data_IF_965940469165
#
_entry.id   IF_965940469165
#
_cell.length_a   1.000
_cell.length_b   1.000
_cell.length_c   1.000
_cell.angle_alpha   90.00
_cell.angle_beta   90.00
_cell.angle_gamma   90.00
#
_symmetry.space_group_name_H-M   'P 1'
#
loop_
_entity.id
_entity.type
_entity.pdbx_description
1 polymer ?
#
# COMPACT_ATOMS: atom_id res chain seq x y z
N UNK A 1 -10.51 -17.91 -3.64
CA UNK A 1 -11.21 -16.40 -3.23
C UNK A 1 -10.93 -15.00 -3.82
N UNK A 2 -11.47 -14.27 -4.55
CA UNK A 2 -11.11 -12.57 -4.76
C UNK A 2 -11.16 -12.28 -3.52
N UNK A 3 -9.58 -11.63 -2.75
CA UNK A 3 -9.88 -11.04 -1.67
C UNK A 3 -8.66 -10.26 -1.75
N UNK A 4 -8.35 -9.01 -0.82
CA UNK A 4 -7.44 -8.33 -0.86
C UNK A 4 -6.53 -9.02 0.39
N UNK A 5 -5.57 -9.41 0.64
CA UNK A 5 -4.80 -9.94 1.13
C UNK A 5 -3.82 -9.00 2.34
N UNK A 6 -3.37 -8.07 1.71
CA UNK A 6 -2.20 -6.85 2.49
C UNK A 6 -2.53 -5.76 2.18
N UNK A 7 -2.70 -5.15 2.88
CA UNK A 7 -2.50 -3.41 2.60
C UNK A 7 -2.02 -2.51 3.33
N UNK A 8 -1.15 -1.31 2.93
CA UNK A 8 -0.26 -0.38 3.51
C UNK A 8 -0.04 1.28 3.39
N UNK A 9 -0.09 1.73 3.50
CA UNK A 9 0.19 3.28 3.68
C UNK A 9 2.07 3.42 3.87
N UNK A 10 2.36 4.43 1.91
CA UNK A 10 4.11 4.04 2.54
C UNK A 10 4.03 5.69 1.91
N UNK A 11 4.98 6.43 2.53
CA UNK A 11 5.69 7.46 1.96
C UNK A 11 6.53 7.50 0.63
N UNK A 12 5.95 8.40 -0.29
CA UNK A 12 6.57 8.09 -1.36
C UNK A 12 8.09 8.39 -1.83
N UNK A 13 8.37 9.40 -1.34
CA UNK A 13 9.82 9.92 -1.15
C UNK A 13 10.84 8.73 -0.81
N UNK A 14 10.35 7.64 -0.29
CA UNK A 14 11.71 6.54 0.36
C UNK A 14 11.26 5.55 0.75
N UNK A 15 9.30 5.27 0.19
CA UNK A 15 8.87 3.78 0.53
C UNK A 15 8.55 4.07 1.76
N UNK A 16 9.22 4.18 3.12
CA UNK A 16 8.92 4.46 4.08
C UNK A 16 7.19 4.18 4.40
N UNK A 17 7.38 2.71 5.33
CA UNK A 17 5.75 2.21 5.74
C UNK A 17 5.21 3.04 6.86
N UNK A 18 4.17 3.41 6.84
CA UNK A 18 3.40 4.62 7.60
C UNK A 18 2.42 3.34 8.66
N UNK A 19 2.10 2.62 7.86
CA UNK A 19 1.09 1.61 8.61
C UNK A 19 0.65 0.24 7.24
N UNK A 20 0.65 -0.69 7.98
CA UNK A 20 -0.25 -1.70 7.63
C UNK A 20 -1.07 -2.60 8.23
N UNK A 21 -2.00 -3.35 7.18
CA UNK A 21 -2.73 -4.79 7.61
C UNK A 21 -1.77 -5.63 8.52
N UNK A 22 -2.32 -6.53 9.09
CA UNK A 22 -1.79 -7.48 10.40
C UNK A 22 -2.28 -8.49 9.98
N UNK A 23 -1.71 -8.92 8.31
CA UNK A 23 -2.38 -10.27 7.73
C UNK A 23 -1.02 -10.94 7.82
N UNK A 24 -0.92 -12.22 8.89
CA UNK A 24 -0.10 -13.32 8.57
C UNK A 24 -0.58 -14.33 7.59
N UNK A 25 0.24 -14.14 5.98
CA UNK A 25 0.19 -15.34 4.90
C UNK A 25 1.49 -16.00 5.24
N UNK A 26 1.21 -17.17 5.33
CA UNK A 26 2.41 -17.94 5.10
C UNK A 26 2.91 -18.71 3.76
N UNK A 27 2.06 -18.14 2.85
CA UNK A 27 2.07 -18.83 1.33
C UNK A 27 3.53 -17.56 0.67
N UNK A 28 4.37 -18.69 0.60
CA UNK A 28 5.43 -18.12 -0.42
C UNK A 28 5.24 -17.30 -1.85
N UNK A 29 4.31 -17.28 -1.94
CA UNK A 29 4.20 -16.43 -3.40
C UNK A 29 3.79 -15.00 -3.02
N UNK A 30 2.83 -15.25 -1.87
CA UNK A 30 2.66 -13.75 -1.18
C UNK A 30 3.58 -13.07 -0.13
N UNK A 31 4.94 -13.96 -0.41
CA UNK A 31 6.01 -13.57 0.79
C UNK A 31 6.53 -12.96 -0.92
N UNK A 32 6.82 -13.61 -1.74
CA UNK A 32 7.57 -12.83 -2.97
C UNK A 32 6.34 -11.60 -3.74
N UNK A 33 5.35 -11.86 -3.26
CA UNK A 33 4.80 -10.35 -3.74
C UNK A 33 5.00 -9.35 -2.78
N UNK A 34 4.92 -9.24 -1.59
CA UNK A 34 5.09 -8.49 -0.29
C UNK A 34 6.73 -8.19 -0.69
N UNK A 35 7.80 -9.09 -1.19
CA UNK A 35 9.51 -8.21 -1.51
C UNK A 35 8.71 -7.65 -2.49
N UNK A 36 8.62 -7.46 -3.73
CA UNK A 36 8.12 -6.88 -4.82
C UNK A 36 7.15 -5.42 -4.30
N UNK A 37 6.31 -5.86 -3.59
CA UNK A 37 6.01 -4.64 -3.38
C UNK A 37 6.47 -3.48 -2.53
N UNK A 38 7.52 -4.01 -1.36
CA UNK A 38 8.58 -3.27 -1.02
C UNK A 38 9.53 -2.26 -1.67
N UNK A 39 9.83 -3.15 -3.23
CA UNK A 39 10.83 -2.67 -4.48
C UNK A 39 10.29 -1.93 -4.69
N UNK A 40 8.62 -1.82 -5.19
CA UNK A 40 7.94 -0.87 -5.64
C UNK A 40 7.75 0.66 -4.86
N UNK A 41 7.39 0.22 -4.04
CA UNK A 41 6.87 1.74 -2.65
C UNK A 41 8.33 2.36 -2.40
N UNK A 42 9.62 1.40 -2.49
CA UNK A 42 10.81 2.58 -2.69
C UNK A 42 10.80 3.63 -4.02
N UNK A 43 10.32 3.20 -5.06
CA UNK A 43 10.48 3.65 -6.09
C UNK A 43 9.38 4.57 -6.94
N UNK A 44 8.52 4.30 -6.03
CA UNK A 44 7.31 5.14 -6.31
C UNK A 44 7.06 6.05 -6.85
N UNK A 45 7.64 7.10 -6.10
CA UNK A 45 8.57 8.44 -7.22
C UNK A 45 8.34 8.68 -8.35
N UNK A 46 8.79 7.22 -9.13
CA UNK A 46 8.77 7.40 -10.46
C UNK A 46 8.00 6.70 -11.42
N UNK A 47 6.88 6.36 -10.74
CA UNK A 47 5.21 5.77 -11.29
C UNK A 47 4.48 7.15 -11.29
N UNK A 48 3.41 6.64 -12.74
CA UNK A 48 2.22 7.43 -12.13
C UNK A 48 1.31 7.35 -10.80
N UNK A 49 0.69 8.35 -10.52
CA UNK A 49 -0.36 8.44 -9.65
C UNK A 49 -1.05 7.31 -8.98
N UNK A 50 -1.14 6.06 -10.37
CA UNK A 50 -2.11 5.41 -9.61
C UNK A 50 -1.38 3.65 -10.91
N UNK A 51 -1.11 2.91 -10.63
CA UNK A 51 -1.06 1.25 -11.22
C UNK A 51 -1.32 0.36 -10.79
N UNK A 52 -1.16 -0.61 -10.97
CA UNK A 52 -1.21 -1.99 -11.09
C UNK A 52 0.22 -2.94 -11.31
N UNK A 53 0.84 -3.13 -10.72
CA UNK A 53 1.64 -4.23 -10.86
C UNK A 53 1.36 -5.85 -11.11
N UNK A 54 0.58 -6.43 -12.26
CA UNK A 54 -0.19 -7.37 -12.20
C UNK A 54 0.98 -8.62 -12.35
N UNK A 55 0.51 -10.19 -11.52
CA UNK A 55 1.17 -11.13 -11.25
C UNK A 55 0.22 -12.18 -11.24
N UNK A 56 0.85 -13.61 -11.63
CA UNK A 56 0.02 -14.78 -12.00
C UNK A 56 -1.24 -14.86 -11.35
N UNK A 57 -0.94 -15.12 -9.82
CA UNK A 57 -2.06 -15.76 -8.77
C UNK A 57 -2.15 -13.76 -7.92
N UNK A 58 -1.43 -13.12 -8.25
CA UNK A 58 -1.20 -12.14 -6.79
C UNK A 58 -1.03 -10.64 -7.88
N UNK A 59 -1.70 -9.70 -7.63
CA UNK A 59 -1.45 -8.10 -8.26
C UNK A 59 -1.05 -7.02 -6.87
N UNK A 60 -0.48 -6.51 -7.76
CA UNK A 60 -0.66 -4.73 -6.44
C UNK A 60 -0.74 -4.11 -7.28
N UNK A 61 -1.74 -3.32 -6.58
CA UNK A 61 -2.28 -2.20 -6.48
C UNK A 61 -1.84 -1.10 -5.66
N UNK A 62 -1.78 0.23 -6.54
CA UNK A 62 -1.09 1.86 -5.65
C UNK A 62 -2.15 2.87 -6.34
N UNK A 63 -1.94 3.69 -5.35
CA UNK A 63 -2.68 4.87 -5.80
C UNK A 63 -1.66 5.95 -4.44
N UNK A 64 -1.14 7.30 -4.87
CA UNK A 64 -0.35 7.78 -4.17
C UNK A 64 -0.96 9.44 -4.57
N UNK A 65 -0.92 10.09 -3.52
CA UNK A 65 -1.44 11.47 -3.52
C UNK A 65 -0.87 12.45 -2.65
N UNK A 66 0.10 13.33 -3.04
CA UNK A 66 1.22 14.31 -2.03
C UNK A 66 2.51 13.47 -1.88
N UNK A 67 2.30 13.30 -0.56
CA UNK A 67 3.49 12.84 0.13
C UNK A 67 3.25 11.14 0.63
N UNK A 68 2.13 10.52 0.14
CA UNK A 68 1.52 8.71 0.69
C UNK A 68 1.35 8.54 -0.37
N UNK A 69 1.28 7.22 -0.69
CA UNK A 69 0.84 6.30 -1.12
C UNK A 69 0.57 5.10 -0.28
N UNK A 70 -0.87 4.32 -1.02
CA UNK A 70 -1.97 3.23 -0.59
C UNK A 70 -1.36 2.26 -1.56
N UNK A 71 -1.46 1.27 -0.78
CA UNK A 71 -0.87 0.12 -1.84
C UNK A 71 -1.37 -1.56 -1.18
N UNK A 72 -1.64 -2.47 -2.31
CA UNK A 72 -2.47 -3.31 -2.05
C UNK A 72 -1.96 -4.67 -2.48
N UNK A 73 -2.46 -5.73 -1.82
CA UNK A 73 -1.86 -6.79 -2.47
C UNK A 73 -3.18 -7.88 -2.80
N UNK A 74 -3.65 -8.12 -4.09
CA UNK A 74 -4.88 -8.57 -4.37
C UNK A 74 -4.69 -9.90 -4.70
N UNK A 75 -5.81 -10.98 -4.94
CA UNK A 75 -6.21 -11.99 -5.99
C UNK A 75 -5.59 -11.64 -7.11
N UNK A 76 -4.95 -11.94 -7.97
CA UNK A 76 -5.26 -11.45 -9.77
C UNK A 76 -6.67 -11.60 -10.52
N UNK A 77 -7.85 -11.93 -9.50
CA UNK A 77 -8.95 -12.16 -10.17
C UNK A 77 -9.31 -10.77 -9.18
N UNK A 78 -9.41 -10.39 -8.29
CA UNK A 78 -10.02 -9.51 -7.75
C UNK A 78 -10.40 -7.90 -8.69
N UNK A 79 -11.71 -7.75 -9.02
CA UNK A 79 -11.83 -6.57 -9.54
C UNK A 79 -11.22 -5.01 -9.70
N UNK A 80 -10.00 -4.88 -10.21
CA UNK A 80 -9.46 -3.41 -10.29
C UNK A 80 -10.00 -2.70 -9.84
N UNK A 81 -11.31 -2.05 -10.11
CA UNK A 81 -12.34 -1.03 -9.88
C UNK A 81 -12.43 -1.23 -8.19
N UNK A 82 -12.66 -2.07 -7.88
CA UNK A 82 -12.83 -2.60 -5.96
C UNK A 82 -11.04 -2.26 -5.66
N UNK A 83 -10.06 -2.49 -5.94
CA UNK A 83 -9.01 -2.01 -5.68
C UNK A 83 -8.56 -0.90 -5.42
N UNK A 84 -9.02 -0.34 -6.27
CA UNK A 84 -8.56 1.24 -6.02
C UNK A 84 -9.78 2.09 -5.48
N UNK A 85 -11.14 1.66 -5.34
CA UNK A 85 -12.14 2.02 -4.70
C UNK A 85 -11.40 2.49 -3.05
N UNK A 86 -11.02 1.13 -2.69
CA UNK A 86 -10.94 0.71 -1.19
C UNK A 86 -9.27 1.23 -1.11
N UNK A 87 -7.84 1.41 -2.18
CA UNK A 87 -6.94 2.35 -1.66
C UNK A 87 -7.19 3.57 -2.00
N UNK A 88 -8.41 4.41 -2.31
CA UNK A 88 -8.50 5.62 -2.74
C UNK A 88 -9.84 5.75 -0.86
N UNK A 89 -10.87 5.51 -0.69
CA UNK A 89 -11.04 5.61 1.11
C UNK A 89 -9.69 5.55 2.03
N UNK A 90 -9.02 4.50 1.93
CA UNK A 90 -8.11 4.38 2.92
C UNK A 90 -7.03 5.88 2.51
N UNK A 91 -6.57 6.10 1.92
CA UNK A 91 -5.61 7.47 1.17
C UNK A 91 -6.72 8.44 1.87
N UNK A 92 -8.16 8.95 1.55
CA UNK A 92 -8.64 9.67 2.32
C UNK A 92 -8.86 9.95 4.23
N UNK A 93 -9.16 8.95 4.52
CA UNK A 93 -9.17 8.26 5.79
C UNK A 93 -7.80 8.50 6.60
N UNK A 94 -6.56 8.32 5.96
CA UNK A 94 -5.13 8.55 6.69
C UNK A 94 -4.65 9.88 6.72
N UNK A 95 -5.02 10.46 5.21
CA UNK A 95 -4.90 12.14 5.49
C UNK A 95 -5.82 12.82 6.07
N UNK A 96 -7.08 12.17 6.43
CA UNK A 96 -7.49 13.08 7.36
C UNK A 96 -7.29 12.92 8.67
N UNK A 97 -6.57 11.86 8.91
CA UNK A 97 -6.33 11.30 10.63
C UNK A 97 -4.86 12.18 10.58
N UNK A 98 -4.05 11.96 10.11
CA UNK A 98 -2.49 12.63 10.25
C UNK A 98 -2.00 13.54 9.16
N UNK A 99 -1.47 14.71 10.08
CA UNK A 99 -0.77 16.45 9.27
C UNK A 99 0.40 15.80 8.08
N UNK A 100 0.17 16.47 7.51
CA UNK A 100 1.24 15.81 6.03
C UNK A 100 2.92 16.23 7.00
N UNK A 101 3.19 17.27 7.90
CA UNK A 101 3.94 17.22 8.71
C UNK A 101 4.46 16.35 9.35
N UNK A 102 3.86 15.58 10.00
CA UNK A 102 4.09 14.34 10.99
C UNK A 102 4.18 13.09 10.20
N UNK A 103 3.54 13.26 8.89
CA UNK A 103 4.56 12.24 7.88
C UNK A 103 5.98 12.46 7.25
N UNK A 104 5.85 13.80 7.25
CA UNK A 104 7.15 13.78 6.66
C UNK A 104 8.35 13.75 7.06
N UNK A 105 8.16 13.82 8.70
CA UNK A 105 9.03 14.04 9.85
C UNK A 105 9.49 12.43 10.62
N UNK A 106 8.75 11.69 10.12
CA UNK A 106 8.32 10.13 10.21
C UNK A 106 9.40 9.75 9.85
N UNK A 107 10.70 8.95 10.93
CA UNK A 107 11.91 8.20 10.41
C UNK A 107 11.80 6.86 10.78
N UNK A 108 10.98 6.20 11.85
CA UNK A 108 10.41 4.80 11.84
C UNK A 108 9.79 4.25 11.32
N UNK A 109 9.84 3.13 10.70
CA UNK A 109 8.90 2.54 9.72
C UNK A 109 7.80 2.30 10.76
N UNK A 110 6.38 2.10 10.60
CA UNK A 110 4.98 1.77 10.96
C UNK A 110 4.70 3.20 11.97
N UNK A 111 5.26 4.05 11.91
CA UNK A 111 4.89 5.57 13.11
C UNK A 111 3.53 5.60 13.20
N UNK A 112 2.94 5.44 12.51
CA UNK A 112 1.59 5.24 12.52
C UNK A 112 0.46 3.67 12.80
N UNK A 113 0.80 3.01 13.27
CA UNK A 113 -0.16 2.07 13.88
C UNK A 113 -1.05 1.93 14.49
N UNK A 114 -1.64 3.08 15.23
CA UNK A 114 -2.62 3.40 15.73
C UNK A 114 -3.79 3.38 14.94
N UNK A 115 -3.35 4.16 13.39
CA UNK A 115 -4.49 4.40 12.44
C UNK A 115 -5.33 2.70 11.94
N UNK A 116 -4.80 1.56 12.60
CA UNK A 116 -5.39 0.49 12.16
C UNK A 116 -6.00 0.42 11.07
N UNK A 117 -5.13 -0.55 10.30
CA UNK A 117 -5.45 -1.26 8.88
C UNK A 117 -6.36 -2.63 8.98
#
# INVERSE_FOLDING_TARGET
>A
MSMIFFACVVRVRDGLPLSASTDFHFNQDFLECRKRLKVLSSILAQYPSRGTAKGRDLSIHFVSSGDIACMAICSSNYSTIMAFCFLEELQWEFAASYDTTSISLASRPYAFLEFGL
#
